data_IF_159091606602
#
_entry.id   IF_159091606602
#
_cell.length_a   1.000
_cell.length_b   1.000
_cell.length_c   1.000
_cell.angle_alpha   90.00
_cell.angle_beta   90.00
_cell.angle_gamma   90.00
#
_symmetry.space_group_name_H-M   'P 1'
#
loop_
_entity.id
_entity.type
_entity.pdbx_description
1 polymer ?
#
# COMPACT_ATOMS: atom_id res chain seq x y z
N UNK A 1 1.11 18.43 -0.47
CA UNK A 1 0.13 18.44 0.99
C UNK A 1 -0.92 17.88 0.28
N UNK A 2 -1.38 16.55 0.81
CA UNK A 2 -2.65 15.85 0.49
C UNK A 2 -3.77 16.97 0.83
N UNK A 3 -4.68 16.92 -0.21
CA UNK A 3 -5.37 17.77 -0.24
C UNK A 3 -6.95 16.99 0.12
N UNK A 4 -7.67 17.17 1.01
CA UNK A 4 -8.50 16.35 1.06
C UNK A 4 -9.96 15.97 0.02
N UNK A 5 -9.98 16.95 -0.50
CA UNK A 5 -11.32 17.20 -1.44
C UNK A 5 -10.50 17.09 -3.18
N UNK A 6 -9.19 16.72 -3.23
CA UNK A 6 -8.58 16.34 -4.34
C UNK A 6 -9.02 15.04 -4.82
N UNK A 7 -9.28 14.96 -5.99
CA UNK A 7 -10.02 13.30 -6.62
C UNK A 7 -8.92 12.74 -6.95
N UNK A 8 -8.19 13.08 -7.17
CA UNK A 8 -6.61 12.40 -7.69
C UNK A 8 -6.15 11.99 -6.11
N UNK A 9 -5.97 12.68 -5.25
CA UNK A 9 -5.41 12.15 -3.79
C UNK A 9 -6.29 10.86 -3.39
N UNK A 10 -7.67 11.51 -3.23
CA UNK A 10 -8.60 10.29 -3.00
C UNK A 10 -8.28 8.97 -3.77
N UNK A 11 -8.02 8.88 -4.69
CA UNK A 11 -8.00 7.66 -6.00
C UNK A 11 -6.50 7.15 -5.59
N UNK A 12 -5.71 7.98 -5.64
CA UNK A 12 -4.48 7.36 -5.06
C UNK A 12 -4.04 6.86 -3.76
N UNK A 13 -5.47 7.21 -2.78
CA UNK A 13 -5.37 6.14 -1.22
C UNK A 13 -6.09 5.29 -1.70
N UNK A 14 -6.91 5.12 -2.47
CA UNK A 14 -7.47 3.59 -3.06
C UNK A 14 -6.79 2.94 -3.35
N UNK A 15 -5.34 3.31 -3.70
CA UNK A 15 -4.69 1.67 -4.17
C UNK A 15 -4.36 1.00 -3.33
N UNK A 16 -4.43 -0.53 -3.82
CA UNK A 16 -4.22 -1.87 -2.87
C UNK A 16 -2.65 -2.13 -2.64
N UNK A 17 -2.46 -1.54 -1.01
CA UNK A 17 -1.52 -2.43 -0.44
C UNK A 17 -0.94 -3.24 0.03
N UNK A 18 -0.11 -4.76 0.04
CA UNK A 18 0.17 -5.38 1.05
C UNK A 18 0.48 -4.85 2.38
N UNK A 19 0.31 -5.31 3.14
CA UNK A 19 0.62 -4.95 4.55
C UNK A 19 0.95 -6.75 5.35
N UNK A 20 1.72 -6.32 6.71
CA UNK A 20 1.63 -7.34 7.75
C UNK A 20 1.04 -6.96 9.10
N UNK A 21 0.44 -7.69 9.61
CA UNK A 21 -0.03 -7.34 10.95
C UNK A 21 1.35 -7.91 11.92
N UNK A 22 1.48 -6.58 12.83
CA UNK A 22 2.33 -6.77 14.17
C UNK A 22 1.41 -6.94 14.96
N UNK A 23 -0.05 -7.09 15.09
CA UNK A 23 -0.94 -7.06 16.42
C UNK A 23 -1.56 -7.78 15.82
N UNK A 24 -2.55 -9.14 16.68
CA UNK A 24 -3.66 -9.27 16.72
C UNK A 24 -4.63 -8.30 15.83
N UNK A 25 -5.89 -8.66 15.51
CA UNK A 25 -7.24 -7.95 15.43
C UNK A 25 -7.90 -8.72 15.00
N UNK A 26 -9.15 -8.62 15.88
CA UNK A 26 -10.50 -9.11 16.30
C UNK A 26 -11.73 -8.15 15.56
N UNK A 27 -12.56 -9.09 15.08
CA UNK A 27 -13.88 -7.94 14.89
C UNK A 27 -13.26 -8.23 12.86
N UNK A 28 -12.41 -8.32 12.23
CA UNK A 28 -12.09 -7.55 11.26
C UNK A 28 -12.49 -9.01 10.70
N UNK A 29 -13.66 -8.41 9.49
CA UNK A 29 -14.03 -9.12 8.40
C UNK A 29 -13.40 -9.47 6.83
N UNK A 30 -12.07 -9.12 7.11
CA UNK A 30 -11.43 -9.56 5.85
C UNK A 30 -11.53 -10.42 5.00
N UNK A 31 -11.90 -11.59 5.32
CA UNK A 31 -12.40 -12.87 4.78
C UNK A 31 -13.68 -13.07 4.57
N UNK A 32 -14.53 -13.53 3.96
CA UNK A 32 -16.20 -13.51 4.22
C UNK A 32 -15.99 -15.45 3.77
N UNK A 33 -14.94 -16.01 3.75
CA UNK A 33 -14.98 -17.10 3.73
C UNK A 33 -14.38 -17.65 5.34
N UNK A 34 -13.55 -17.14 6.01
CA UNK A 34 -13.22 -17.60 7.36
C UNK A 34 -14.08 -17.01 8.24
N UNK A 35 -14.30 -18.06 9.46
CA UNK A 35 -15.56 -18.91 10.43
C UNK A 35 -15.18 -18.00 11.14
N UNK A 36 -13.86 -17.68 11.62
CA UNK A 36 -13.11 -16.61 12.55
C UNK A 36 -12.76 -15.15 11.93
N UNK A 37 -13.48 -14.24 12.86
CA UNK A 37 -12.76 -13.03 12.88
C UNK A 37 -11.86 -12.34 13.42
N UNK A 38 -10.83 -12.89 13.13
CA UNK A 38 -9.18 -13.25 13.79
C UNK A 38 -8.60 -13.30 12.44
N UNK A 39 -7.31 -11.83 12.86
CA UNK A 39 -5.95 -11.86 12.04
C UNK A 39 -5.19 -12.19 13.14
N UNK A 40 -4.24 -13.28 12.72
CA UNK A 40 -2.97 -13.42 13.54
C UNK A 40 -1.65 -12.53 13.14
N UNK A 41 -1.17 -12.49 14.65
CA UNK A 41 0.35 -12.32 14.17
C UNK A 41 0.82 -12.09 12.64
N UNK A 42 1.78 -11.28 12.09
CA UNK A 42 2.56 -11.59 11.17
C UNK A 42 2.02 -12.35 9.46
N UNK A 43 0.39 -12.44 9.71
CA UNK A 43 -0.41 -12.51 8.38
C UNK A 43 -0.35 -11.13 7.59
N UNK A 44 -0.08 -11.77 6.07
CA UNK A 44 -0.22 -10.91 5.72
C UNK A 44 -1.19 -10.53 4.87
N UNK A 45 -1.95 -9.30 4.61
CA UNK A 45 -3.04 -8.63 3.77
C UNK A 45 -2.70 -7.83 3.46
N UNK A 46 -3.80 -7.78 2.39
CA UNK A 46 -3.96 -6.28 1.16
C UNK A 46 -5.13 -5.53 1.73
N UNK A 47 -4.25 -4.17 1.72
CA UNK A 47 -5.48 -3.64 2.54
C UNK A 47 -5.18 -1.69 1.40
N UNK A 48 -6.57 -1.08 1.51
CA UNK A 48 -6.25 0.22 0.77
C UNK A 48 -5.34 1.00 1.54
N UNK A 49 -4.50 1.63 1.05
CA UNK A 49 -3.43 2.61 1.46
C UNK A 49 -4.03 3.72 2.37
N UNK A 50 -5.25 4.17 2.13
CA UNK A 50 -5.81 4.90 3.00
C UNK A 50 -6.11 4.53 5.00
N UNK A 51 -5.86 3.06 4.61
CA UNK A 51 -6.55 2.35 5.92
C UNK A 51 -4.85 1.75 6.79
N UNK A 52 -4.32 1.12 5.59
CA UNK A 52 -3.03 0.65 6.06
C UNK A 52 -1.99 1.78 6.48
N UNK A 53 -2.01 3.04 6.12
CA UNK A 53 -1.30 4.34 6.43
C UNK A 53 -1.90 4.65 8.02
N UNK A 54 -3.21 4.50 8.71
CA UNK A 54 -3.86 4.75 9.94
C UNK A 54 -3.64 3.53 10.27
N UNK A 55 -3.56 2.57 10.42
CA UNK A 55 -2.84 1.22 10.82
C UNK A 55 -1.17 1.42 11.07
N UNK A 56 -0.84 1.44 10.41
CA UNK A 56 1.33 1.47 10.68
C UNK A 56 0.68 3.30 11.34
N UNK A 57 -0.11 3.85 11.42
CA UNK A 57 0.93 5.47 12.55
C UNK A 57 0.35 4.75 14.29
N UNK A 58 -0.15 3.73 13.55
CA UNK A 58 -1.09 3.04 15.56
C UNK A 58 0.57 2.00 16.02
N UNK A 59 1.45 1.50 15.01
CA UNK A 59 2.09 0.65 14.88
C UNK A 59 1.46 -0.69 14.88
N UNK A 60 0.37 -0.81 14.12
CA UNK A 60 -0.35 -2.32 14.33
C UNK A 60 -0.02 -3.23 12.73
N UNK A 61 0.29 -2.40 11.97
CA UNK A 61 0.83 -3.01 10.61
C UNK A 61 1.45 -2.86 10.27
N UNK A 62 2.95 -3.34 9.62
CA UNK A 62 3.89 -2.76 8.69
C UNK A 62 3.68 -2.92 6.94
N UNK A 63 3.38 -2.03 6.13
CA UNK A 63 3.56 -1.75 4.82
C UNK A 63 4.63 -2.58 4.02
N UNK A 64 4.51 -3.20 3.13
CA UNK A 64 5.29 -3.76 1.97
C UNK A 64 5.74 -3.41 1.00
N UNK A 65 6.75 -2.85 0.67
CA UNK A 65 6.89 -2.38 -0.92
C UNK A 65 6.11 -2.78 -1.69
N UNK A 66 5.41 -2.02 -2.48
CA UNK A 66 4.21 -2.63 -3.31
C UNK A 66 5.40 -2.86 -4.67
N UNK A 67 4.74 -3.90 -5.52
CA UNK A 67 5.28 -4.47 -6.61
C UNK A 67 5.79 -3.32 -8.01
N UNK A 68 5.10 -2.36 -7.92
CA UNK A 68 5.28 -0.88 -8.64
C UNK A 68 6.84 -0.22 -8.30
N UNK A 69 6.96 -0.25 -6.64
CA UNK A 69 8.13 0.36 -6.45
C UNK A 69 9.36 -0.93 -5.87
N UNK A 70 9.28 -1.91 -6.41
CA UNK A 70 10.13 -2.89 -6.76
C UNK A 70 11.55 -2.83 -6.94
N UNK A 71 12.44 -3.65 -6.51
CA UNK A 71 14.08 -3.47 -6.72
C UNK A 71 13.94 -3.68 -8.59
N UNK A 72 13.58 -4.26 -8.86
CA UNK A 72 13.57 -4.43 -10.06
C UNK A 72 13.12 -3.24 -11.31
N UNK A 73 11.84 -2.62 -11.04
CA UNK A 73 11.37 -1.46 -11.26
C UNK A 73 12.21 -0.25 -11.24
N UNK A 74 13.00 -0.30 -10.43
CA UNK A 74 13.83 0.46 -9.24
C UNK A 74 15.47 0.84 -10.59
N UNK A 75 15.96 -0.71 -10.58
CA UNK A 75 16.71 -0.98 -11.73
C UNK A 75 16.86 -0.71 -13.17
N UNK A 76 14.88 -0.81 -13.78
CA UNK A 76 14.66 -0.25 -15.28
C UNK A 76 14.89 1.36 -15.19
N UNK A 77 14.21 1.48 -14.07
CA UNK A 77 14.32 3.27 -14.05
C UNK A 77 15.64 3.72 -14.30
N UNK A 78 16.64 3.16 -13.55
CA UNK A 78 17.75 3.65 -13.30
C UNK A 78 18.50 3.55 -14.79
N UNK A 79 18.13 2.68 -15.38
CA UNK A 79 19.15 2.05 -16.45
C UNK A 79 18.56 3.09 -17.49
N UNK A 80 16.87 3.27 -17.93
CA UNK A 80 16.47 3.95 -18.69
C UNK A 80 15.37 4.67 -18.91
N UNK A 81 14.44 5.63 -18.07
CA UNK A 81 13.70 5.77 -17.29
C UNK A 81 12.55 6.43 -18.60
N UNK A 82 13.12 6.73 -19.80
CA UNK A 82 12.42 7.05 -20.72
C UNK A 82 11.40 5.48 -21.39
N UNK A 83 12.48 4.51 -21.42
CA UNK A 83 11.77 2.97 -21.72
C UNK A 83 10.84 2.72 -20.86
N UNK A 84 10.68 3.21 -19.33
CA UNK A 84 9.58 2.08 -18.79
C UNK A 84 8.16 2.61 -18.73
N UNK A 85 7.46 2.10 -18.82
CA UNK A 85 6.02 1.96 -18.92
C UNK A 85 5.23 2.16 -17.52
N UNK A 86 5.27 3.62 -17.09
CA UNK A 86 4.76 3.73 -15.45
C UNK A 86 3.43 3.58 -15.24
N UNK A 87 2.83 4.09 -16.30
CA UNK A 87 1.53 4.46 -16.38
C UNK A 87 1.14 2.62 -16.48
N UNK A 88 1.58 1.78 -17.15
CA UNK A 88 0.39 0.29 -17.03
C UNK A 88 0.95 -0.22 -15.17
N UNK A 89 2.03 0.01 -14.60
CA UNK A 89 2.33 -0.31 -13.54
C UNK A 89 1.39 0.19 -12.26
N UNK A 90 1.33 1.76 -12.18
CA UNK A 90 0.57 2.61 -11.07
C UNK A 90 -0.09 3.75 -11.92
N UNK A 91 -0.95 4.02 -12.26
CA UNK A 91 -2.08 5.28 -13.42
C UNK A 91 -1.22 6.59 -11.65
N UNK A 92 -0.70 5.96 -11.08
CA UNK A 92 -0.24 7.58 -10.14
C UNK A 92 0.79 7.51 -9.21
N UNK A 93 1.62 6.89 -9.78
CA UNK A 93 2.93 6.50 -9.25
C UNK A 93 4.13 7.31 -8.73
N UNK A 94 3.93 8.81 -9.22
CA UNK A 94 4.60 9.98 -8.39
C UNK A 94 4.09 10.72 -7.08
N UNK A 95 2.56 10.24 -6.79
CA UNK A 95 2.14 10.71 -5.97
C UNK A 95 1.94 9.55 -5.05
N UNK A 96 1.61 8.58 -5.60
CA UNK A 96 1.54 7.37 -4.91
C UNK A 96 2.97 7.35 -3.89
N UNK A 97 4.11 7.42 -4.79
CA UNK A 97 4.99 7.61 -4.41
C UNK A 97 5.57 8.10 -3.41
N UNK A 98 5.42 9.35 -3.26
CA UNK A 98 5.45 10.71 -2.51
C UNK A 98 5.02 10.28 -1.35
N UNK A 99 4.01 9.60 -1.14
CA UNK A 99 2.90 9.04 0.23
C UNK A 99 3.56 7.73 0.67
N UNK A 100 4.33 6.84 0.31
CA UNK A 100 4.46 5.84 0.18
C UNK A 100 5.70 5.80 0.97
N UNK A 101 6.46 6.67 -0.02
CA UNK A 101 8.10 6.85 0.56
C UNK A 101 8.48 7.04 2.07
N UNK A 102 7.82 7.64 3.14
CA UNK A 102 8.12 8.05 4.46
C UNK A 102 7.44 6.92 5.60
N UNK A 103 6.82 5.76 4.80
CA UNK A 103 6.25 4.53 5.21
C UNK A 103 6.95 3.27 5.13
N UNK A 104 7.34 3.01 4.02
CA UNK A 104 8.17 1.35 3.88
C UNK A 104 10.15 2.02 4.17
#
# INVERSE_FOLDING_TARGET
MANYYDIDDILVEEEIVSVIFKKEASGVGIDPSSEADFIEVDSKVELPFWLAHELQLRQAVSVNVPPCFNQKTRLEIQADCASVDIRSRCPYFYEFGCKIAPIV
#
